data_IF_345905626897
#
_entry.id   IF_345905626897
#
_cell.length_a   1.000
_cell.length_b   1.000
_cell.length_c   1.000
_cell.angle_alpha   90.00
_cell.angle_beta   90.00
_cell.angle_gamma   90.00
#
_symmetry.space_group_name_H-M   'P 1'
#
loop_
_entity.id
_entity.type
_entity.pdbx_description
1 polymer ?
#
# COMPACT_ATOMS: atom_id res chain seq x y z
N UNK A 1 -27.40 -1.25 -17.18
CA UNK A 1 -26.29 -1.58 -16.21
C UNK A 1 -25.21 -0.91 -16.72
N UNK A 2 -24.86 0.22 -15.47
CA UNK A 2 -23.74 0.86 -15.42
C UNK A 2 -22.23 0.81 -16.29
N UNK A 3 -21.57 1.13 -17.11
CA UNK A 3 -20.36 1.33 -17.56
C UNK A 3 -18.89 1.11 -16.24
N UNK A 4 -19.59 1.84 -15.26
CA UNK A 4 -18.41 1.51 -13.85
C UNK A 4 -19.14 0.52 -13.06
N UNK A 5 -20.14 0.03 -13.26
CA UNK A 5 -20.23 -1.68 -12.41
C UNK A 5 -19.75 -3.03 -13.03
N UNK A 6 -19.51 -2.47 -14.94
CA UNK A 6 -19.23 -3.48 -15.44
C UNK A 6 -17.21 -3.62 -15.36
N UNK A 7 -16.81 -2.43 -15.09
CA UNK A 7 -15.39 -1.88 -14.65
C UNK A 7 -15.02 -2.62 -13.91
N UNK A 8 -15.84 -2.32 -12.33
CA UNK A 8 -15.62 -2.79 -10.79
C UNK A 8 -15.60 -4.76 -11.07
N UNK A 9 -16.81 -4.87 -11.83
CA UNK A 9 -16.96 -6.56 -11.70
C UNK A 9 -16.29 -7.00 -13.22
N UNK A 10 -14.99 -6.56 -13.22
CA UNK A 10 -14.11 -6.87 -14.11
C UNK A 10 -13.54 -8.42 -13.61
N UNK A 11 -13.43 -9.47 -14.67
CA UNK A 11 -13.28 -10.93 -13.99
C UNK A 11 -12.13 -11.22 -14.16
N UNK A 12 -11.37 -10.35 -14.73
CA UNK A 12 -9.91 -9.64 -14.33
C UNK A 12 -9.45 -9.71 -12.57
N UNK A 13 -10.41 -8.67 -12.33
CA UNK A 13 -10.26 -7.98 -10.44
C UNK A 13 -10.73 -9.07 -10.00
N UNK A 14 -11.49 -10.09 -9.88
CA UNK A 14 -12.01 -11.64 -9.39
C UNK A 14 -10.83 -12.47 -9.29
N UNK A 15 -10.64 -13.10 -10.83
CA UNK A 15 -9.17 -13.77 -11.33
C UNK A 15 -7.95 -13.30 -10.64
N UNK A 16 -7.62 -11.96 -10.32
CA UNK A 16 -6.41 -12.03 -10.11
C UNK A 16 -6.49 -11.59 -7.75
N UNK A 17 -7.61 -11.42 -7.74
CA UNK A 17 -7.82 -11.20 -5.80
C UNK A 17 -7.64 -13.13 -5.82
N UNK A 18 -8.31 -14.04 -6.47
CA UNK A 18 -7.82 -15.10 -6.20
C UNK A 18 -7.17 -15.79 -6.15
N UNK A 19 -6.06 -15.34 -7.66
CA UNK A 19 -4.54 -16.03 -7.71
C UNK A 19 -3.67 -15.75 -6.68
N UNK A 20 -4.08 -14.26 -6.15
CA UNK A 20 -3.34 -13.65 -5.17
C UNK A 20 -3.54 -14.43 -3.70
N UNK A 21 -4.64 -14.61 -3.28
CA UNK A 21 -4.59 -15.70 -2.37
C UNK A 21 -4.44 -17.04 -2.09
N UNK A 22 -4.31 -17.51 -3.49
CA UNK A 22 -3.78 -19.11 -3.48
C UNK A 22 -2.59 -19.11 -3.47
N UNK A 23 -1.68 -17.83 -3.27
CA UNK A 23 0.23 -18.09 -2.96
C UNK A 23 0.39 -17.59 -1.77
N UNK A 24 1.24 -18.13 -0.96
CA UNK A 24 1.68 -18.06 0.19
C UNK A 24 2.34 -16.63 0.80
N UNK A 25 2.98 -15.98 -0.84
CA UNK A 25 3.85 -14.82 -0.99
C UNK A 25 2.68 -13.60 -0.23
N UNK A 26 1.25 -13.54 -0.32
CA UNK A 26 0.55 -12.58 0.02
C UNK A 26 0.41 -12.20 1.71
N UNK A 27 0.42 -13.59 2.57
CA UNK A 27 0.27 -13.35 3.75
C UNK A 27 1.56 -12.89 4.11
N UNK A 28 2.59 -13.95 3.98
CA UNK A 28 3.75 -13.40 4.07
C UNK A 28 3.78 -11.50 4.05
N UNK A 29 3.75 -11.55 2.59
CA UNK A 29 4.20 -9.41 2.57
C UNK A 29 3.14 -8.84 3.56
N UNK A 30 2.21 -9.40 3.83
CA UNK A 30 1.46 -8.48 4.80
C UNK A 30 1.50 -8.62 6.05
N UNK A 31 2.26 -9.64 6.99
CA UNK A 31 2.76 -10.16 7.81
C UNK A 31 4.36 -9.27 7.83
N UNK A 32 5.13 -9.10 7.03
CA UNK A 32 6.30 -8.76 6.96
C UNK A 32 6.29 -7.05 7.53
N UNK A 33 4.99 -6.54 6.71
CA UNK A 33 4.61 -4.89 6.65
C UNK A 33 4.09 -4.52 7.61
N UNK A 34 3.27 -5.22 8.32
CA UNK A 34 2.64 -5.56 9.42
C UNK A 34 3.79 -5.49 10.37
N UNK A 35 4.58 -6.32 10.78
CA UNK A 35 5.81 -6.71 11.71
C UNK A 35 7.05 -5.27 11.57
N UNK A 36 7.58 -4.61 10.35
CA UNK A 36 7.97 -3.64 9.99
C UNK A 36 7.54 -2.47 10.23
N UNK A 37 5.77 -2.24 10.88
CA UNK A 37 5.42 -0.80 10.73
C UNK A 37 5.14 -1.25 12.59
N UNK A 38 4.98 -2.07 12.68
CA UNK A 38 4.49 -1.96 14.50
C UNK A 38 5.61 -2.10 15.03
N UNK A 39 6.84 -3.12 14.81
CA UNK A 39 8.33 -3.24 15.22
C UNK A 39 8.92 -2.10 14.89
N UNK A 40 9.05 -0.64 14.14
CA UNK A 40 10.10 0.70 13.83
C UNK A 40 8.80 1.59 15.12
N UNK A 41 7.90 1.07 15.05
CA UNK A 41 6.92 2.04 16.19
C UNK A 41 7.43 1.60 17.91
N UNK A 42 7.26 0.55 17.66
CA UNK A 42 7.89 -0.33 19.18
C UNK A 42 9.44 0.51 19.89
N UNK A 43 10.22 0.23 18.70
CA UNK A 43 11.28 0.61 18.97
C UNK A 43 11.59 2.28 19.13
N UNK A 44 10.86 3.06 18.20
CA UNK A 44 10.64 4.25 18.70
C UNK A 44 10.32 4.79 20.16
N UNK A 45 8.68 4.25 20.26
CA UNK A 45 8.51 4.09 21.72
C UNK A 45 9.10 3.54 22.90
N UNK A 46 10.08 2.54 22.62
CA UNK A 46 11.09 2.38 23.87
C UNK A 46 12.43 3.20 23.68
N UNK A 47 12.77 3.74 22.94
CA UNK A 47 13.86 4.88 22.95
C UNK A 47 13.47 5.93 23.47
N UNK A 48 12.32 6.67 23.09
CA UNK A 48 11.45 7.55 24.10
C UNK A 48 11.15 7.25 25.19
N UNK A 49 10.63 6.19 25.61
CA UNK A 49 10.36 5.47 27.28
C UNK A 49 11.42 5.91 27.78
N UNK A 50 12.81 4.89 27.57
CA UNK A 50 13.74 5.10 28.23
C UNK A 50 14.78 6.27 28.43
N UNK A 51 14.12 7.78 27.35
CA UNK A 51 14.57 8.77 27.64
C UNK A 51 14.06 9.45 28.89
N UNK A 52 12.49 9.20 28.82
CA UNK A 52 11.73 10.21 30.02
C UNK A 52 12.02 8.98 31.37
N UNK A 53 12.48 7.69 31.70
CA UNK A 53 13.09 7.36 33.11
C UNK A 53 14.15 8.26 33.31
N UNK A 54 14.86 9.17 32.85
CA UNK A 54 15.95 10.20 33.00
C UNK A 54 15.22 11.79 33.34
N UNK A 55 14.15 11.94 33.03
CA UNK A 55 13.22 12.96 33.62
C UNK A 55 11.58 13.29 33.56
N UNK A 56 11.49 13.32 35.10
CA UNK A 56 10.17 13.46 35.31
C UNK A 56 9.25 14.27 34.56
N UNK A 57 8.44 14.55 33.45
CA UNK A 57 7.59 15.26 32.96
C UNK A 57 6.80 14.85 32.52
N UNK A 58 5.94 14.76 33.61
CA UNK A 58 4.26 14.20 32.93
C UNK A 58 3.44 15.12 32.01
N UNK A 59 4.14 15.91 31.37
CA UNK A 59 3.14 16.70 30.49
C UNK A 59 3.84 16.23 28.76
N UNK A 60 4.13 15.49 28.78
CA UNK A 60 5.38 15.11 27.50
C UNK A 60 4.28 13.90 26.86
N UNK A 61 3.60 13.13 27.64
CA UNK A 61 2.41 12.08 26.41
C UNK A 61 1.77 12.90 25.17
N UNK A 62 1.54 13.87 25.34
CA UNK A 62 1.01 14.25 23.90
C UNK A 62 2.16 14.48 22.64
N UNK A 63 3.28 15.07 23.07
CA UNK A 63 4.24 15.64 21.95
C UNK A 63 5.15 13.84 21.96
N UNK A 64 4.73 13.02 22.71
CA UNK A 64 5.56 11.92 22.24
C UNK A 64 4.06 10.88 21.40
N UNK A 65 3.23 10.93 21.36
CA UNK A 65 1.90 10.69 20.20
C UNK A 65 2.30 11.04 18.88
N UNK A 66 2.43 12.45 18.98
CA UNK A 66 2.41 13.75 18.00
C UNK A 66 3.73 13.13 17.35
N UNK A 67 4.82 12.84 17.60
CA UNK A 67 6.18 12.65 17.30
C UNK A 67 5.88 11.26 16.62
N UNK A 68 5.32 10.22 17.36
CA UNK A 68 5.60 8.78 17.00
C UNK A 68 4.47 8.71 15.90
N UNK A 69 3.52 9.46 15.59
CA UNK A 69 2.70 9.85 14.63
C UNK A 69 3.19 10.02 13.50
N UNK A 70 4.04 11.32 13.58
CA UNK A 70 4.73 11.96 12.44
C UNK A 70 5.97 11.03 11.58
N UNK A 71 6.31 10.10 12.73
CA UNK A 71 6.92 8.92 12.36
C UNK A 71 6.76 7.96 11.49
N UNK A 72 5.76 6.97 12.01
CA UNK A 72 5.38 6.66 11.35
C UNK A 72 4.23 6.36 10.17
N UNK A 73 3.43 7.67 10.06
CA UNK A 73 2.73 8.23 8.76
C UNK A 73 4.35 8.53 7.62
N UNK A 74 5.52 9.33 8.15
CA UNK A 74 6.42 9.14 6.72
C UNK A 74 7.02 7.51 6.79
N UNK A 75 6.53 6.28 7.57
CA UNK A 75 7.63 5.60 7.39
C UNK A 75 6.83 4.27 6.64
N UNK A 76 5.34 4.36 6.96
CA UNK A 76 4.49 4.05 6.06
C UNK A 76 4.14 4.47 4.44
N UNK A 77 4.37 5.86 4.44
CA UNK A 77 4.38 6.47 2.89
C UNK A 77 5.69 5.90 2.24
N UNK A 78 6.82 6.27 3.01
CA UNK A 78 8.23 5.07 2.54
C UNK A 78 7.61 3.83 2.01
N UNK A 79 7.22 3.10 2.61
CA UNK A 79 6.97 1.40 2.51
C UNK A 79 6.13 1.38 1.02
N UNK A 80 5.18 2.28 1.69
CA UNK A 80 3.93 2.32 0.22
C UNK A 80 4.66 2.65 -1.03
N UNK A 81 5.39 3.58 -1.03
CA UNK A 81 5.88 4.03 -2.19
C UNK A 81 7.03 2.81 -2.27
N UNK A 82 7.66 2.10 -2.25
CA UNK A 82 8.42 1.20 -2.62
C UNK A 82 7.52 -0.34 -3.13
N UNK A 83 6.78 -0.53 -2.18
CA UNK A 83 5.79 -1.31 -2.58
C UNK A 83 4.55 -1.35 -3.84
N UNK A 84 4.29 0.16 -3.95
CA UNK A 84 3.22 0.26 -5.00
C UNK A 84 4.01 -0.19 -6.76
N UNK A 85 4.87 0.70 -6.61
CA UNK A 85 5.76 0.41 -7.94
C UNK A 85 5.76 -1.10 -8.51
N UNK A 86 6.48 -1.99 -7.34
CA UNK A 86 6.77 -3.37 -7.61
C UNK A 86 5.54 -4.00 -7.67
N UNK A 87 4.64 -3.81 -6.90
CA UNK A 87 3.47 -4.63 -7.30
C UNK A 87 2.63 -4.51 -8.64
N UNK A 88 2.82 -3.24 -9.38
CA UNK A 88 2.11 -2.60 -10.18
C UNK A 88 2.64 -3.07 -11.34
N UNK A 89 4.36 -2.44 -11.68
CA UNK A 89 5.11 -3.78 -12.12
C UNK A 89 5.11 -4.39 -12.55
N UNK A 90 5.13 -5.49 -11.42
CA UNK A 90 5.21 -6.48 -11.28
C UNK A 90 3.42 -7.39 -11.87
N UNK A 91 2.96 -6.65 -11.96
CA UNK A 91 1.33 -7.31 -12.45
C UNK A 91 1.57 -7.28 -14.22
N UNK A 92 2.46 -6.69 -14.46
CA UNK A 92 2.36 -6.30 -16.20
C UNK A 92 3.56 -7.31 -16.62
N UNK A 93 4.81 -6.94 -16.22
CA UNK A 93 5.62 -8.33 -16.52
C UNK A 93 5.57 -9.66 -16.08
N UNK A 94 4.39 -10.09 -15.23
CA UNK A 94 4.40 -11.12 -14.61
C UNK A 94 3.42 -12.27 -15.55
N UNK A 95 2.33 -11.23 -16.68
CA UNK A 95 1.68 -11.68 -17.44
C UNK A 95 2.72 -11.59 -18.97
N UNK A 96 3.47 -11.09 -19.02
CA UNK A 96 4.98 -10.71 -20.24
C UNK A 96 5.80 -12.34 -19.67
N UNK A 97 5.80 -12.55 -19.03
CA UNK A 97 6.75 -14.00 -18.45
C UNK A 97 5.75 -15.27 -18.74
N UNK A 98 4.58 -15.24 -18.40
CA UNK A 98 3.50 -15.68 -18.69
C UNK A 98 3.26 -16.29 -20.14
N UNK A 99 3.66 -15.80 -21.24
CA UNK A 99 3.13 -15.28 -22.79
C UNK A 99 1.77 -15.00 -22.82
N UNK A 100 0.98 -14.41 -21.69
CA UNK A 100 -0.49 -14.44 -21.78
C UNK A 100 -0.88 -13.41 -22.82
N UNK A 101 0.23 -12.04 -22.76
CA UNK A 101 -0.81 -10.80 -23.40
C UNK A 101 -0.75 -11.08 -25.04
N UNK A 102 -0.48 -12.50 -25.52
CA UNK A 102 -0.68 -12.16 -26.99
C UNK A 102 -1.94 -12.87 -26.96
N UNK A 103 -2.34 -13.74 -26.27
CA UNK A 103 -3.84 -14.44 -25.73
C UNK A 103 -4.78 -13.32 -25.60
N UNK A 104 -4.43 -12.42 -24.64
CA UNK A 104 -5.12 -11.14 -24.27
C UNK A 104 -5.78 -10.35 -25.29
N UNK A 105 -4.54 -10.18 -26.25
CA UNK A 105 -4.82 -9.01 -27.35
C UNK A 105 -5.83 -10.02 -28.44
N UNK A 106 -5.76 -11.19 -28.09
CA UNK A 106 -6.85 -11.88 -29.54
C UNK A 106 -8.85 -12.48 -28.47
N UNK A 107 -8.39 -11.70 -27.31
CA UNK A 107 -9.82 -11.55 -26.83
C UNK A 107 -10.18 -10.11 -26.92
N UNK A 108 -11.79 -9.83 -26.99
CA UNK A 108 -12.41 -8.77 -27.70
C UNK A 108 -12.43 -7.74 -26.50
N UNK A 109 -11.49 -7.67 -25.98
CA UNK A 109 -11.36 -6.18 -24.50
C UNK A 109 -10.39 -5.74 -24.85
N UNK A 110 -11.10 -4.35 -24.76
CA UNK A 110 -10.42 -3.12 -24.85
C UNK A 110 -9.18 -2.53 -24.15
N UNK A 111 -7.92 -2.34 -24.90
CA UNK A 111 -6.73 -1.94 -23.90
C UNK A 111 -6.92 -0.99 -22.66
N UNK A 112 -7.87 -0.06 -22.59
CA UNK A 112 -7.87 0.59 -21.79
C UNK A 112 -8.31 -0.42 -20.33
N UNK A 113 -9.64 -0.96 -21.06
CA UNK A 113 -10.14 -2.06 -19.72
C UNK A 113 -9.45 -2.81 -18.73
N UNK A 114 -8.37 -3.50 -19.67
CA UNK A 114 -7.16 -4.42 -19.21
C UNK A 114 -5.85 -3.35 -18.39
N UNK A 115 -5.94 -2.10 -18.83
CA UNK A 115 -5.20 -1.43 -17.85
C UNK A 115 -5.47 -0.61 -16.56
N UNK A 116 -7.32 -0.61 -16.64
CA UNK A 116 -7.67 -0.09 -15.39
C UNK A 116 -8.06 -1.61 -14.02
N UNK A 117 -7.99 -2.50 -15.06
CA UNK A 117 -8.28 -3.70 -13.91
C UNK A 117 -7.12 -4.26 -13.36
N UNK A 118 -5.65 -4.05 -14.20
CA UNK A 118 -4.49 -4.07 -13.28
C UNK A 118 -3.94 -2.88 -12.27
N UNK A 119 -4.53 -1.77 -12.93
CA UNK A 119 -4.08 -0.88 -11.24
C UNK A 119 -5.56 -0.82 -10.39
N UNK A 120 -6.41 -1.24 -10.93
CA UNK A 120 -7.33 -1.64 -9.51
C UNK A 120 -7.00 -2.52 -8.88
N UNK A 121 -6.55 -3.52 -9.25
CA UNK A 121 -6.37 -5.10 -8.41
C UNK A 121 -5.10 -4.91 -7.91
N UNK A 122 -4.06 -4.38 -7.89
CA UNK A 122 -2.89 -3.69 -7.41
C UNK A 122 -2.92 -2.17 -6.06
N UNK A 123 -3.88 -1.57 -6.33
CA UNK A 123 -4.19 -0.66 -5.38
C UNK A 123 -5.25 -1.40 -4.33
N UNK A 124 -6.17 -2.14 -4.95
CA UNK A 124 -7.15 -2.93 -3.79
C UNK A 124 -6.07 -3.76 -2.75
N UNK A 125 -4.83 -4.28 -2.81
CA UNK A 125 -3.35 -4.87 -2.19
C UNK A 125 -2.89 -3.35 -1.13
N UNK A 126 -2.65 -2.42 -1.78
CA UNK A 126 -2.19 -0.94 -1.21
C UNK A 126 -3.47 -1.12 -0.48
N UNK A 127 -4.57 -0.88 -0.60
CA UNK A 127 -6.06 0.21 0.34
C UNK A 127 -5.83 -1.20 1.45
N UNK A 128 -5.81 -2.40 1.02
CA UNK A 128 -5.71 -3.76 2.17
C UNK A 128 -4.69 -3.47 3.35
N UNK A 129 -3.46 -2.87 2.78
CA UNK A 129 -2.07 -2.64 3.61
C UNK A 129 -2.50 -1.52 4.37
N UNK A 130 -3.17 0.04 3.84
CA UNK A 130 -3.48 0.88 4.41
C UNK A 130 -4.53 0.52 5.00
N UNK A 131 -5.98 -0.42 5.23
CA UNK A 131 -6.76 -1.29 6.13
C UNK A 131 -5.71 -1.60 7.84
N UNK A 132 -4.75 -2.34 7.03
CA UNK A 132 -3.90 -3.21 8.32
C UNK A 132 -3.04 -2.58 9.00
N UNK A 133 -2.95 -1.59 8.39
CA UNK A 133 -1.74 -0.33 9.54
C UNK A 133 -2.81 0.43 10.68
N UNK A 134 -4.11 0.87 10.37
CA UNK A 134 -5.56 1.07 11.01
C UNK A 134 -5.23 1.04 12.81
N UNK A 135 -5.40 -0.57 12.84
CA UNK A 135 -4.72 -0.62 14.47
C UNK A 135 -3.88 -0.35 14.82
N UNK A 136 -2.07 -0.04 14.09
CA UNK A 136 -1.48 0.55 14.56
C UNK A 136 -1.74 2.18 14.93
N UNK A 137 -2.18 2.49 13.77
CA UNK A 137 -2.73 4.15 14.42
C UNK A 137 -3.26 4.69 15.58
N UNK A 138 -4.41 3.40 15.56
CA UNK A 138 -5.11 3.60 16.66
C UNK A 138 -4.25 3.54 17.85
N UNK A 139 -3.40 2.57 17.67
CA UNK A 139 -2.53 2.72 19.26
C UNK A 139 -1.91 4.06 19.59
N UNK A 140 -1.66 4.68 18.51
CA UNK A 140 -0.62 5.58 18.67
C UNK A 140 -2.11 6.86 18.69
N UNK A 141 -2.68 6.75 18.55
CA UNK A 141 -4.05 7.98 18.97
C UNK A 141 -4.36 7.87 20.34
N UNK A 142 -4.10 6.82 21.21
CA UNK A 142 -4.33 6.42 22.41
C UNK A 142 -3.75 7.31 23.30
N UNK A 143 -2.65 7.63 22.92
CA UNK A 143 -1.16 8.88 23.66
C UNK A 143 -1.76 9.99 23.57
N UNK A 144 -2.80 10.51 22.92
CA UNK A 144 -3.27 11.93 22.55
C UNK A 144 -2.19 13.01 21.90
N UNK A 145 -2.75 14.51 21.44
CA UNK A 145 -1.43 14.73 20.76
C UNK A 145 -2.05 15.16 19.72
N UNK A 146 -3.13 14.09 18.84
CA UNK A 146 -3.36 13.71 17.22
C UNK A 146 -5.00 14.04 16.98
N UNK A 147 -5.08 15.02 15.78
CA UNK A 147 -6.88 15.36 15.95
C UNK A 147 -7.07 14.31 14.59
N UNK A 148 -8.33 13.92 14.75
CA UNK A 148 -8.90 12.89 13.74
C UNK A 148 -8.63 13.64 12.37
N UNK A 149 -8.54 14.37 12.29
CA UNK A 149 -8.83 15.23 10.62
C UNK A 149 -7.30 14.74 10.26
N UNK A 150 -6.06 14.91 11.16
CA UNK A 150 -4.82 14.66 10.78
C UNK A 150 -4.33 13.48 10.39
N UNK A 151 -5.17 12.46 10.96
CA UNK A 151 -5.43 10.87 10.51
C UNK A 151 -5.59 10.83 9.92
N UNK A 152 -6.71 11.07 8.75
CA UNK A 152 -8.02 11.24 8.22
C UNK A 152 -6.84 11.18 6.70
N UNK A 153 -5.86 12.47 6.60
CA UNK A 153 -5.30 13.33 5.64
C UNK A 153 -4.40 12.87 5.92
N UNK A 154 -3.49 12.30 6.69
CA UNK A 154 -2.80 11.33 6.49
C UNK A 154 -2.68 10.15 5.80
N UNK A 155 -3.88 9.27 5.40
CA UNK A 155 -4.30 7.99 4.84
C UNK A 155 -4.70 8.52 3.57
N UNK A 156 -5.25 10.05 3.37
CA UNK A 156 -5.80 10.08 1.99
C UNK A 156 -4.95 10.76 1.42
N UNK A 157 -3.65 11.34 2.12
CA UNK A 157 -2.25 11.84 1.11
C UNK A 157 -1.82 10.40 0.38
N UNK A 158 -1.09 9.28 1.88
CA UNK A 158 -0.98 8.54 1.48
C UNK A 158 -1.83 6.84 0.02
N UNK A 159 -2.85 7.23 0.14
CA UNK A 159 -3.82 6.51 -0.98
C UNK A 159 -3.29 7.52 -1.97
N UNK A 160 -3.46 8.34 -2.17
CA UNK A 160 -2.93 9.24 -3.71
C UNK A 160 -1.51 9.34 -3.81
N UNK A 161 -0.97 9.13 -2.93
CA UNK A 161 0.88 9.13 -3.42
C UNK A 161 0.89 7.81 -3.63
N UNK A 162 0.23 6.59 -3.65
CA UNK A 162 0.35 5.30 -3.97
C UNK A 162 -0.19 5.06 -5.15
N UNK A 163 -1.54 5.89 -5.64
CA UNK A 163 -1.78 5.98 -7.04
C UNK A 163 -1.30 6.68 -8.05
N UNK A 164 -1.13 7.48 -7.56
CA UNK A 164 0.24 8.26 -8.67
C UNK A 164 1.27 7.31 -8.76
N UNK A 165 2.00 7.02 -8.03
CA UNK A 165 3.53 6.30 -8.14
C UNK A 165 2.37 4.79 -8.51
N UNK A 166 1.42 4.57 -8.24
CA UNK A 166 1.26 3.28 -9.75
C UNK A 166 0.82 3.67 -11.00
N UNK A 167 0.46 4.66 -11.61
CA UNK A 167 0.43 5.20 -12.31
C UNK A 167 1.50 5.33 -13.11
N UNK A 168 2.55 5.68 -12.54
CA UNK A 168 3.92 6.04 -12.86
C UNK A 168 4.43 4.26 -13.01
N UNK A 169 4.54 4.11 -12.24
CA UNK A 169 5.11 2.34 -12.43
C UNK A 169 4.33 1.36 -13.33
N UNK A 170 3.05 1.67 -13.82
CA UNK A 170 2.59 1.14 -14.93
C UNK A 170 2.87 1.44 -16.55
N UNK A 171 3.02 3.12 -16.30
CA UNK A 171 3.61 4.13 -17.17
C UNK A 171 4.88 3.47 -17.81
N UNK A 172 5.74 3.45 -16.62
CA UNK A 172 7.41 2.77 -16.60
C UNK A 172 7.68 1.32 -17.31
N UNK A 173 6.34 0.86 -17.04
CA UNK A 173 6.60 -1.10 -17.38
C UNK A 173 6.33 -0.86 -18.88
N UNK A 174 5.21 -0.24 -19.20
CA UNK A 174 4.70 0.28 -20.59
C UNK A 174 5.51 0.51 -21.67
N UNK A 175 6.51 1.87 -21.16
CA UNK A 175 7.51 2.26 -21.91
C UNK A 175 8.58 1.11 -21.79
N UNK A 176 8.75 0.38 -20.86
CA UNK A 176 10.20 -0.14 -20.96
C UNK A 176 9.74 -1.65 -21.67
N UNK A 177 9.83 -1.62 -23.31
CA UNK A 177 9.58 -2.67 -23.70
C UNK A 177 10.85 -4.08 -23.82
N UNK A 178 11.79 -3.40 -23.17
CA UNK A 178 13.27 -4.35 -23.04
C UNK A 178 13.29 -4.58 -21.33
N UNK A 179 13.34 -5.87 -21.27
CA UNK A 179 13.86 -6.88 -20.48
C UNK A 179 15.24 -6.86 -21.08
N UNK A 180 16.20 -6.92 -20.49
CA UNK A 180 17.65 -6.51 -21.53
C UNK A 180 17.62 -8.36 -21.88
N UNK A 181 18.36 -8.21 -23.31
CA UNK A 181 18.87 -9.05 -24.02
C UNK A 181 19.60 -9.96 -23.65
#
# INVERSE_FOLDING_TARGET
>A
MNRVAMALWNPIVAKEYRSRMRTWRSPVAMTVYILLLGGLGWAIFSSMSSSARSGFNGGQAANYGQALFLFLVIFQMVLLAFITPALTAGAISSERERQTIDLLFVTKLPSFSILWGKLLASMSFVLLLLLLSVPIFSLVFLFGGIELDQVVAAFIVTAVGALTLGVIGIACSTAFRRTLA
#
